data_IF_198766454617
#
_entry.id   IF_198766454617
#
_cell.length_a   1.000
_cell.length_b   1.000
_cell.length_c   1.000
_cell.angle_alpha   90.00
_cell.angle_beta   90.00
_cell.angle_gamma   90.00
#
_symmetry.space_group_name_H-M   'P 1'
#
loop_
_entity.id
_entity.type
_entity.pdbx_description
1 polymer ?
#
# COMPACT_ATOMS: atom_id res chain seq x y z
N UNK A 1 57.37 59.66 81.37
CA UNK A 1 56.64 60.23 80.24
C UNK A 1 55.24 59.55 79.56
N UNK A 2 54.23 60.06 80.12
CA UNK A 2 52.88 59.79 79.64
C UNK A 2 52.74 60.42 78.02
N UNK A 3 52.74 59.70 76.91
CA UNK A 3 52.08 59.92 75.83
C UNK A 3 50.32 60.41 75.89
N UNK A 4 49.83 61.50 76.02
CA UNK A 4 48.47 61.56 76.24
C UNK A 4 47.89 61.26 74.64
N UNK A 5 46.84 60.22 74.42
CA UNK A 5 46.24 59.59 73.05
C UNK A 5 45.43 60.70 72.73
N UNK A 6 45.87 61.78 71.62
CA UNK A 6 45.09 62.34 70.84
C UNK A 6 43.74 61.34 69.91
N UNK A 7 42.25 61.74 70.20
CA UNK A 7 41.38 61.08 69.41
C UNK A 7 41.16 61.90 67.91
N UNK A 8 41.06 61.23 67.00
CA UNK A 8 40.81 61.66 65.80
C UNK A 8 39.57 61.85 65.55
N UNK A 9 39.39 63.69 65.25
CA UNK A 9 38.05 64.24 64.88
C UNK A 9 37.74 63.86 63.48
N UNK A 10 36.35 62.93 63.18
CA UNK A 10 36.21 62.54 62.12
C UNK A 10 35.14 64.25 61.65
N UNK A 11 35.93 64.53 60.68
CA UNK A 11 35.36 65.58 59.45
C UNK A 11 34.41 65.18 58.62
N UNK A 12 33.30 65.95 58.50
CA UNK A 12 32.41 65.10 57.32
C UNK A 12 32.59 65.06 56.06
N UNK A 13 32.06 63.33 55.40
CA UNK A 13 32.68 63.17 53.92
C UNK A 13 32.36 64.15 52.84
N UNK A 14 33.30 64.55 52.17
CA UNK A 14 33.36 65.57 51.10
C UNK A 14 32.71 64.50 49.95
N UNK A 15 30.76 65.16 49.92
CA UNK A 15 30.22 64.53 48.31
C UNK A 15 30.91 65.15 47.03
N UNK A 16 31.50 65.72 47.19
CA UNK A 16 31.93 66.22 45.61
C UNK A 16 32.71 65.30 44.59
N UNK A 17 33.09 64.34 45.23
CA UNK A 17 33.96 63.27 44.72
C UNK A 17 33.23 61.81 44.46
N UNK A 18 31.86 62.12 44.15
CA UNK A 18 31.12 60.46 43.76
C UNK A 18 30.55 60.95 42.30
N UNK A 19 31.38 60.63 41.68
CA UNK A 19 31.23 60.29 40.00
C UNK A 19 30.67 58.77 40.17
N UNK A 20 29.45 59.14 39.81
CA UNK A 20 28.67 57.79 39.44
C UNK A 20 28.94 57.40 38.07
N UNK A 21 29.04 56.01 38.16
CA UNK A 21 29.44 55.55 36.69
C UNK A 21 27.95 55.54 35.46
N UNK A 22 27.67 55.80 34.40
CA UNK A 22 26.48 55.78 33.86
C UNK A 22 26.64 54.00 33.19
N UNK A 23 25.15 53.47 33.53
CA UNK A 23 25.03 52.05 32.87
C UNK A 23 25.36 52.28 31.27
N UNK A 24 26.23 51.31 31.10
CA UNK A 24 26.21 50.93 29.77
C UNK A 24 25.48 49.83 29.69
N UNK A 25 24.31 50.09 28.92
CA UNK A 25 23.58 49.25 28.70
C UNK A 25 23.78 48.30 27.34
N UNK A 26 24.08 46.86 27.87
CA UNK A 26 24.71 45.74 27.71
C UNK A 26 23.71 44.95 26.68
N UNK A 27 23.05 45.32 25.37
CA UNK A 27 22.45 44.58 24.59
C UNK A 27 23.02 43.21 24.69
N UNK A 28 22.14 42.63 25.85
CA UNK A 28 22.20 40.64 25.62
C UNK A 28 21.56 40.07 24.26
N UNK A 29 22.41 39.97 23.41
CA UNK A 29 22.08 39.15 22.24
C UNK A 29 21.49 38.49 21.95
N UNK A 30 20.05 38.03 22.61
CA UNK A 30 19.25 36.81 22.95
C UNK A 30 19.00 35.99 21.93
N UNK A 31 19.68 35.18 21.62
CA UNK A 31 19.80 33.84 20.79
C UNK A 31 18.55 33.14 20.90
N UNK A 32 17.69 33.78 19.82
CA UNK A 32 16.25 32.84 19.72
C UNK A 32 16.69 31.25 19.60
N UNK A 33 16.95 30.76 20.52
CA UNK A 33 16.85 29.21 20.55
C UNK A 33 15.64 28.94 19.61
N UNK A 34 15.22 28.39 18.41
CA UNK A 34 14.18 28.16 17.54
C UNK A 34 13.96 26.66 18.01
N UNK A 35 12.65 26.52 17.90
CA UNK A 35 12.06 25.24 18.55
C UNK A 35 12.88 23.75 17.86
N UNK A 36 13.39 23.13 18.64
CA UNK A 36 14.46 22.00 18.52
C UNK A 36 13.84 21.10 17.66
N UNK A 37 12.38 21.13 17.18
CA UNK A 37 12.10 20.15 15.56
C UNK A 37 12.98 20.22 14.67
N UNK A 38 13.43 21.26 14.33
CA UNK A 38 15.28 20.71 13.26
C UNK A 38 16.12 19.72 14.18
N UNK A 39 16.43 20.05 14.75
CA UNK A 39 17.13 18.58 15.07
C UNK A 39 16.44 17.10 15.63
N UNK A 40 15.15 17.57 15.66
CA UNK A 40 14.34 15.85 15.65
C UNK A 40 14.47 15.27 14.42
N UNK A 41 13.89 17.03 13.33
CA UNK A 41 13.80 15.95 12.15
C UNK A 41 14.52 15.28 11.05
N UNK A 42 15.65 16.52 11.35
CA UNK A 42 17.28 15.80 10.88
C UNK A 42 17.78 14.41 11.39
N UNK A 43 17.52 14.31 12.89
CA UNK A 43 17.56 12.85 13.25
C UNK A 43 16.93 11.85 13.11
N UNK A 44 15.63 12.21 12.40
CA UNK A 44 15.05 11.01 12.19
C UNK A 44 15.39 10.51 10.69
N UNK A 45 15.70 11.77 9.58
CA UNK A 45 15.97 11.51 8.16
C UNK A 45 17.27 10.67 8.69
N UNK A 46 18.07 11.05 9.26
CA UNK A 46 19.74 10.48 9.67
C UNK A 46 19.22 8.64 10.14
N UNK A 47 18.31 9.01 10.78
CA UNK A 47 18.17 7.18 11.26
C UNK A 47 17.46 6.52 10.22
N UNK A 48 16.46 6.95 9.44
CA UNK A 48 15.74 6.67 8.10
C UNK A 48 16.90 6.02 7.22
N UNK A 49 18.08 7.17 6.51
CA UNK A 49 19.02 6.78 5.91
C UNK A 49 20.10 5.37 6.16
N UNK A 50 20.39 5.75 7.56
CA UNK A 50 21.19 4.66 8.04
C UNK A 50 20.45 3.23 7.95
N UNK A 51 19.16 2.98 8.88
CA UNK A 51 18.18 1.87 8.65
C UNK A 51 17.92 1.40 6.94
N UNK A 52 18.24 2.15 5.73
CA UNK A 52 18.31 1.99 4.53
C UNK A 52 19.35 1.20 4.15
N UNK A 53 20.12 1.88 4.53
CA UNK A 53 21.67 1.47 3.58
C UNK A 53 22.05 0.15 5.11
N UNK A 54 21.48 0.04 6.23
CA UNK A 54 21.69 -1.42 6.67
C UNK A 54 21.19 -2.57 6.39
N UNK A 55 19.88 -2.35 6.10
CA UNK A 55 18.95 -3.04 5.13
C UNK A 55 19.69 -3.56 3.83
N UNK A 56 19.97 -2.58 2.60
CA UNK A 56 20.74 -2.80 1.55
C UNK A 56 21.81 -3.52 1.43
N UNK A 57 22.89 -3.50 2.77
CA UNK A 57 23.93 -4.40 3.02
C UNK A 57 23.98 -5.95 3.16
N UNK A 58 22.52 -5.92 4.11
CA UNK A 58 22.17 -6.96 4.18
C UNK A 58 21.63 -7.68 2.92
N UNK A 59 20.84 -7.37 2.43
CA UNK A 59 20.15 -7.94 1.23
C UNK A 59 21.45 -8.21 0.32
N UNK A 60 22.43 -7.07 -0.06
CA UNK A 60 23.50 -7.26 -0.91
C UNK A 60 24.00 -8.85 -0.17
N UNK A 61 24.60 -8.51 0.87
CA UNK A 61 25.53 -9.79 1.45
C UNK A 61 24.60 -11.46 1.56
N UNK A 62 23.54 -11.09 1.62
CA UNK A 62 22.35 -12.82 1.57
C UNK A 62 22.08 -12.67 -0.13
N UNK A 63 22.07 -11.16 -0.28
CA UNK A 63 21.81 -11.99 -2.28
C UNK A 63 22.95 -12.63 -2.82
N UNK A 64 24.17 -12.22 -2.41
CA UNK A 64 25.70 -13.35 -3.30
C UNK A 64 25.53 -14.87 -2.92
N UNK A 65 24.99 -15.22 -1.57
CA UNK A 65 24.86 -17.07 -1.23
C UNK A 65 23.86 -17.26 -1.95
N UNK A 66 22.40 -16.41 -2.11
CA UNK A 66 21.25 -16.97 -2.74
C UNK A 66 21.77 -17.19 -4.10
N UNK A 67 22.38 -16.28 -4.94
CA UNK A 67 22.71 -16.15 -6.07
C UNK A 67 23.94 -17.16 -6.92
N UNK A 68 24.89 -17.90 -5.47
CA UNK A 68 25.23 -18.49 -5.91
C UNK A 68 24.83 -19.93 -5.69
N UNK A 69 23.87 -20.50 -5.11
CA UNK A 69 22.89 -21.39 -5.27
C UNK A 69 22.38 -21.71 -6.06
N UNK A 70 21.41 -20.45 -6.42
CA UNK A 70 20.47 -20.41 -7.51
C UNK A 70 21.54 -20.87 -9.01
N UNK A 71 22.52 -20.11 -9.10
CA UNK A 71 23.10 -20.26 -10.33
C UNK A 71 24.25 -21.45 -10.46
N UNK A 72 24.21 -22.02 -9.72
CA UNK A 72 24.81 -23.49 -9.37
C UNK A 72 23.82 -24.64 -10.64
N UNK A 73 24.91 -25.41 -11.93
CA UNK A 73 23.97 -26.12 -12.53
C UNK A 73 23.68 -27.38 -11.38
N UNK A 74 22.34 -27.42 -11.76
CA UNK A 74 21.95 -28.58 -11.31
C UNK A 74 22.39 -29.65 -11.23
N UNK A 75 22.26 -30.51 -10.32
CA UNK A 75 23.30 -32.00 -10.54
C UNK A 75 22.39 -32.83 -11.52
N UNK A 76 22.52 -34.00 -12.13
CA UNK A 76 21.59 -34.73 -12.42
C UNK A 76 20.96 -35.63 -12.23
N UNK A 77 21.13 -36.08 -10.41
CA UNK A 77 20.33 -36.55 -9.49
C UNK A 77 18.72 -35.55 -9.66
N UNK A 78 19.38 -34.42 -9.54
CA UNK A 78 18.07 -33.23 -8.93
C UNK A 78 17.35 -33.47 -10.08
N UNK A 79 17.88 -32.85 -11.43
CA UNK A 79 17.46 -32.96 -12.59
C UNK A 79 16.09 -34.21 -12.83
N UNK A 80 16.87 -35.20 -12.66
CA UNK A 80 16.03 -36.34 -12.63
C UNK A 80 14.83 -36.25 -11.85
N UNK A 81 15.09 -35.71 -10.48
CA UNK A 81 14.02 -35.88 -9.54
C UNK A 81 12.63 -34.12 -10.22
N UNK A 82 13.44 -33.23 -10.61
CA UNK A 82 12.38 -31.97 -11.34
C UNK A 82 12.12 -32.36 -12.61
N UNK A 83 12.60 -33.38 -13.71
CA UNK A 83 11.63 -33.74 -14.86
C UNK A 83 10.45 -34.93 -14.28
N UNK A 84 10.57 -35.80 -13.04
CA UNK A 84 9.75 -36.22 -12.67
C UNK A 84 8.49 -35.57 -12.33
N UNK A 85 9.26 -34.60 -11.23
CA UNK A 85 7.59 -33.74 -10.53
C UNK A 85 7.31 -33.43 -11.85
N UNK A 86 7.92 -32.63 -12.77
CA UNK A 86 6.74 -31.61 -14.11
C UNK A 86 6.34 -32.51 -14.77
N UNK A 87 7.20 -34.27 -14.66
CA UNK A 87 5.79 -35.51 -15.61
C UNK A 87 4.75 -35.68 -14.77
N UNK A 88 4.60 -35.48 -13.29
CA UNK A 88 3.81 -35.71 -12.52
C UNK A 88 2.71 -34.19 -12.26
N UNK A 89 3.20 -33.61 -12.37
CA UNK A 89 2.26 -32.24 -12.90
C UNK A 89 1.68 -31.67 -13.97
N UNK A 90 2.20 -32.43 -15.38
CA UNK A 90 1.37 -32.68 -16.59
C UNK A 90 0.74 -33.09 -16.34
N UNK A 91 0.36 -34.57 -15.94
CA UNK A 91 -0.46 -35.54 -16.14
C UNK A 91 -1.81 -35.24 -14.99
N UNK A 92 -1.46 -34.85 -13.83
CA UNK A 92 -2.40 -33.91 -13.16
C UNK A 92 -3.26 -32.48 -14.14
N UNK A 93 -2.51 -31.83 -14.40
CA UNK A 93 -2.82 -30.50 -15.40
C UNK A 93 -3.59 -31.22 -16.67
N UNK A 94 -3.56 -31.69 -17.46
CA UNK A 94 -4.13 -32.98 -18.43
C UNK A 94 -5.34 -33.45 -17.87
N UNK A 95 -5.28 -34.06 -16.85
CA UNK A 95 -6.22 -34.82 -16.11
C UNK A 95 -7.83 -34.30 -15.82
N UNK A 96 -7.14 -32.51 -15.27
CA UNK A 96 -7.65 -31.75 -14.61
C UNK A 96 -8.47 -30.86 -15.85
N UNK A 97 -7.89 -30.78 -17.27
CA UNK A 97 -8.15 -30.40 -18.44
C UNK A 97 -9.12 -30.96 -18.78
N UNK A 98 -8.96 -32.61 -18.90
CA UNK A 98 -10.08 -33.87 -19.92
C UNK A 98 -11.04 -33.31 -18.51
N UNK A 99 -11.18 -33.63 -17.35
CA UNK A 99 -12.59 -33.34 -16.33
C UNK A 99 -13.09 -31.89 -16.41
N UNK A 100 -12.37 -30.96 -16.48
CA UNK A 100 -12.97 -29.63 -17.16
C UNK A 100 -13.81 -29.53 -18.38
N UNK A 101 -13.02 -30.19 -19.41
CA UNK A 101 -13.64 -30.25 -20.69
C UNK A 101 -15.12 -31.23 -20.37
N UNK A 102 -14.95 -32.11 -20.06
CA UNK A 102 -16.25 -32.63 -19.69
C UNK A 102 -17.24 -32.29 -19.13
N UNK A 103 -17.46 -31.82 -18.07
CA UNK A 103 -17.99 -31.04 -17.02
C UNK A 103 -18.53 -29.59 -18.14
N UNK A 104 -17.80 -29.29 -19.24
CA UNK A 104 -18.54 -27.69 -19.99
C UNK A 104 -19.27 -29.00 -21.00
N UNK A 105 -18.99 -29.77 -21.01
CA UNK A 105 -19.86 -30.11 -22.53
C UNK A 105 -21.13 -31.10 -21.92
N UNK A 106 -21.17 -32.20 -20.33
CA UNK A 106 -22.44 -31.82 -19.69
C UNK A 106 -23.06 -30.50 -19.79
N UNK A 107 -22.54 -29.24 -19.41
CA UNK A 107 -23.23 -27.95 -19.17
C UNK A 107 -23.86 -27.41 -20.35
N UNK A 108 -22.98 -28.03 -21.64
CA UNK A 108 -23.54 -27.47 -22.67
C UNK A 108 -24.93 -28.16 -23.24
N UNK A 109 -24.71 -29.67 -23.09
CA UNK A 109 -25.64 -30.95 -23.66
C UNK A 109 -27.64 -30.07 -22.16
N UNK A 110 -27.16 -30.23 -21.27
CA UNK A 110 -27.99 -29.65 -20.27
C UNK A 110 -28.80 -28.28 -21.05
N UNK A 111 -28.42 -27.20 -21.55
CA UNK A 111 -28.62 -26.30 -21.89
C UNK A 111 -30.28 -25.95 -22.70
N UNK A 112 -30.82 -26.01 -22.06
CA UNK A 112 -31.88 -26.40 -23.09
C UNK A 112 -32.09 -25.38 -24.53
N UNK A 113 -32.27 -26.37 -25.28
CA UNK A 113 -32.36 -25.51 -26.84
C UNK A 113 -33.61 -24.81 -27.20
N UNK A 114 -33.59 -23.44 -27.10
CA UNK A 114 -34.33 -22.25 -27.45
C UNK A 114 -34.98 -22.78 -28.55
N UNK A 115 -36.15 -22.89 -28.64
CA UNK A 115 -36.87 -23.82 -29.74
C UNK A 115 -36.65 -22.13 -30.19
N UNK A 116 -36.46 -21.73 -31.17
CA UNK A 116 -36.54 -20.95 -31.95
C UNK A 116 -38.53 -20.16 -31.78
N UNK A 117 -39.17 -19.33 -31.76
CA UNK A 117 -40.36 -19.23 -32.06
C UNK A 117 -41.02 -19.81 -33.70
N UNK A 118 -42.18 -20.72 -33.53
CA UNK A 118 -42.43 -20.63 -35.03
C UNK A 118 -43.09 -18.91 -35.65
N UNK A 119 -42.73 -19.33 -37.30
CA UNK A 119 -43.24 -18.31 -37.74
C UNK A 119 -44.51 -18.01 -37.56
N UNK A 120 -44.86 -16.68 -37.99
CA UNK A 120 -46.78 -16.05 -37.43
C UNK A 120 -47.06 -16.72 -39.03
N UNK A 121 -48.28 -17.47 -38.75
CA UNK A 121 -49.22 -18.04 -39.71
C UNK A 121 -49.99 -16.69 -40.01
N UNK A 122 -50.83 -16.39 -41.27
CA UNK A 122 -51.98 -15.69 -41.63
C UNK A 122 -52.93 -15.90 -40.87
N UNK A 123 -53.12 -14.30 -40.37
CA UNK A 123 -54.06 -14.30 -39.46
C UNK A 123 -53.93 -14.35 -38.18
N UNK A 124 -52.61 -14.26 -37.99
CA UNK A 124 -51.77 -14.60 -36.44
C UNK A 124 -51.24 -12.92 -36.07
N UNK A 125 -50.76 -12.53 -34.98
CA UNK A 125 -50.17 -11.78 -34.61
C UNK A 125 -49.68 -11.37 -33.27
N UNK A 126 -48.39 -11.18 -33.19
CA UNK A 126 -47.81 -11.39 -31.55
C UNK A 126 -48.18 -9.58 -31.34
N UNK A 127 -48.54 -10.07 -29.95
CA UNK A 127 -48.78 -8.43 -29.14
C UNK A 127 -48.10 -9.14 -27.83
N UNK A 128 -47.67 -7.68 -27.29
CA UNK A 128 -46.76 -7.97 -25.65
C UNK A 128 -46.60 -9.54 -25.60
N UNK A 129 -45.83 -10.33 -26.37
CA UNK A 129 -44.83 -11.63 -26.36
C UNK A 129 -46.20 -12.80 -26.22
N UNK A 130 -47.28 -12.62 -26.99
CA UNK A 130 -48.54 -13.24 -26.79
C UNK A 130 -48.90 -13.30 -28.52
N UNK A 131 -49.31 -14.69 -28.81
CA UNK A 131 -49.85 -14.97 -30.34
C UNK A 131 -51.04 -14.96 -30.18
N UNK A 132 -51.72 -14.15 -30.91
CA UNK A 132 -53.16 -14.12 -31.01
C UNK A 132 -53.76 -14.55 -32.53
N UNK A 133 -54.52 -15.14 -32.59
CA UNK A 133 -55.28 -15.77 -33.88
C UNK A 133 -56.48 -14.58 -33.92
N UNK A 134 -56.76 -14.37 -35.13
CA UNK A 134 -57.65 -13.14 -35.46
C UNK A 134 -59.00 -14.05 -35.38
N UNK A 135 -60.03 -13.75 -35.12
CA UNK A 135 -61.71 -14.99 -35.19
C UNK A 135 -62.46 -13.92 -35.71
N UNK A 136 -63.69 -14.25 -36.19
CA UNK A 136 -65.08 -13.21 -36.81
C UNK A 136 -65.60 -12.56 -34.97
N UNK A 137 -65.03 -11.12 -35.30
CA UNK A 137 -65.41 -9.73 -33.99
C UNK A 137 -64.10 -9.95 -32.84
N UNK A 138 -62.88 -10.45 -33.13
CA UNK A 138 -61.94 -10.24 -31.95
C UNK A 138 -60.41 -11.08 -32.25
N UNK A 139 -59.90 -11.36 -31.31
CA UNK A 139 -58.47 -11.89 -31.49
C UNK A 139 -58.66 -12.98 -30.14
N UNK A 140 -58.06 -13.85 -30.19
CA UNK A 140 -58.22 -15.33 -29.31
C UNK A 140 -56.76 -15.60 -29.13
N UNK A 141 -56.02 -15.66 -27.64
CA UNK A 141 -54.75 -15.88 -27.32
C UNK A 141 -54.69 -18.01 -27.67
N UNK A 142 -53.40 -17.84 -28.28
CA UNK A 142 -52.99 -19.27 -28.81
C UNK A 142 -51.53 -19.70 -27.14
N UNK A 143 -52.70 -20.74 -26.80
CA UNK A 143 -51.74 -21.28 -25.54
C UNK A 143 -50.29 -21.92 -26.05
N UNK A 144 -49.05 -21.83 -25.60
CA UNK A 144 -48.16 -21.96 -25.60
C UNK A 144 -47.42 -21.97 -26.91
N UNK A 145 -47.63 -20.84 -27.84
CA UNK A 145 -46.76 -20.28 -29.16
C UNK A 145 -46.48 -19.19 -28.78
N UNK A 146 -44.98 -18.34 -27.81
CA UNK A 146 -44.68 -17.51 -27.56
C UNK A 146 -43.90 -16.75 -28.78
N UNK A 147 -44.18 -15.35 -28.44
CA UNK A 147 -43.75 -14.17 -29.16
C UNK A 147 -42.58 -13.86 -28.65
#
# INVERSE_FOLDING_TARGET
MDRERQEPTFSAPDVTDLQFRSDRVRQISRETRGPPWGYIAAGVVVTILIAMGLIEWNVRRQAAAITAELTRPMTKAEQAKFDADVAKLNREAEAEARAFRRSMEQALDTMPAYAAPNPLRTGERCIGGKRLQRIEGGWRDVPNDPC
#
